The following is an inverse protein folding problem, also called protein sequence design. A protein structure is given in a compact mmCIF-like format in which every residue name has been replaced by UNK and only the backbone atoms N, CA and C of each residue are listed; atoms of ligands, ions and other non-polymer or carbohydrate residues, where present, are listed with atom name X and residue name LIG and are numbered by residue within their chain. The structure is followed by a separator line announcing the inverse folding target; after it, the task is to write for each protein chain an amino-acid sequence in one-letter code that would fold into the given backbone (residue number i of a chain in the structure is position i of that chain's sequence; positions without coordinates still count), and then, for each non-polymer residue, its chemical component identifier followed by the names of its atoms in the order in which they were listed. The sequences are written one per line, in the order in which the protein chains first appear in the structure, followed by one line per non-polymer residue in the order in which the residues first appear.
data_IF_990608412760
#
_entry.id   IF_990608412760
#
_cell.length_a   1.000
_cell.length_b   1.000
_cell.length_c   1.000
_cell.angle_alpha   90.00
_cell.angle_beta   90.00
_cell.angle_gamma   90.00
#
_symmetry.space_group_name_H-M   'P 1'
#
loop_
_entity.id
_entity.type
_entity.pdbx_description
1 polymer ?
#
# COMPACT_ATOMS: atom_id res chain seq x y z
N UNK A 1 10.53 43.09 -42.62
CA UNK A 1 9.13 43.37 -42.48
C UNK A 1 9.10 41.25 -43.16
N UNK A 2 8.56 40.40 -43.10
CA UNK A 2 8.38 39.13 -43.36
C UNK A 2 7.61 38.65 -42.06
N UNK A 3 6.10 38.32 -42.98
CA UNK A 3 4.89 38.07 -42.25
C UNK A 3 4.87 36.54 -41.59
N UNK A 4 4.81 36.47 -39.87
CA UNK A 4 4.42 35.29 -39.26
C UNK A 4 3.50 34.62 -39.94
N UNK A 5 3.48 32.82 -39.71
CA UNK A 5 2.80 32.17 -40.02
C UNK A 5 1.33 31.95 -39.41
N UNK A 6 0.37 32.07 -39.67
CA UNK A 6 -1.14 31.74 -38.65
C UNK A 6 -1.15 29.82 -39.09
N UNK A 7 -0.79 28.89 -38.16
CA UNK A 7 -1.47 27.80 -38.10
C UNK A 7 -2.96 27.71 -37.94
N UNK A 8 -3.71 27.39 -39.17
CA UNK A 8 -5.28 27.14 -38.73
C UNK A 8 -5.48 25.37 -38.86
N UNK A 9 -5.86 24.78 -37.50
CA UNK A 9 -6.22 23.50 -37.73
C UNK A 9 -7.57 23.81 -38.21
N UNK A 10 -7.87 22.90 -39.31
CA UNK A 10 -9.36 22.16 -40.13
C UNK A 10 -9.95 21.46 -39.18
N UNK A 11 -10.75 20.54 -38.87
CA UNK A 11 -11.13 19.50 -38.55
C UNK A 11 -12.55 19.51 -39.28
N UNK A 12 -12.47 17.98 -39.79
CA UNK A 12 -13.53 17.53 -41.14
C UNK A 12 -14.48 17.11 -40.34
N UNK A 13 -16.21 17.62 -40.29
CA UNK A 13 -17.40 16.89 -39.74
C UNK A 13 -17.88 15.85 -40.59
N UNK A 14 -18.54 15.37 -40.41
CA UNK A 14 -19.60 13.87 -41.17
C UNK A 14 -19.03 12.32 -41.18
N UNK A 15 -19.61 11.04 -40.70
CA UNK A 15 -20.90 11.01 -40.91
C UNK A 15 -21.41 9.98 -39.63
N UNK A 16 -22.93 10.47 -39.90
CA UNK A 16 -24.07 9.73 -39.07
C UNK A 16 -24.90 8.54 -40.06
N UNK A 17 -24.13 7.19 -39.75
CA UNK A 17 -25.27 6.34 -40.80
C UNK A 17 -25.99 5.43 -40.31
N UNK A 18 -27.04 5.16 -40.01
CA UNK A 18 -28.21 4.36 -39.22
C UNK A 18 -28.18 3.45 -40.08
N UNK A 19 -28.04 2.10 -39.74
CA UNK A 19 -28.83 0.77 -40.15
C UNK A 19 -30.19 0.01 -39.10
N UNK A 20 -31.35 0.00 -39.46
CA UNK A 20 -32.21 -0.57 -38.60
C UNK A 20 -31.73 -2.05 -39.25
N UNK A 21 -32.56 -2.83 -38.39
CA UNK A 21 -32.92 -4.41 -38.24
C UNK A 21 -33.86 -4.91 -37.61
N UNK A 22 -34.36 -5.46 -38.18
CA UNK A 22 -35.87 -5.70 -36.98
C UNK A 22 -36.13 -7.42 -36.56
N UNK A 23 -37.09 -7.69 -36.07
CA UNK A 23 -36.91 -9.29 -35.11
C UNK A 23 -36.64 -9.13 -33.88
N UNK A 24 -37.58 -9.83 -32.66
CA UNK A 24 -38.38 -10.02 -33.03
C UNK A 24 -38.61 -11.21 -31.22
N UNK A 25 -40.02 -10.95 -30.34
CA UNK A 25 -40.23 -12.06 -29.58
C UNK A 25 -40.08 -11.88 -28.33
N UNK A 26 -40.71 -11.55 -27.58
CA UNK A 26 -41.04 -12.32 -25.82
C UNK A 26 -40.83 -11.27 -24.78
N UNK A 27 -41.70 -10.75 -23.94
CA UNK A 27 -41.80 -10.46 -23.09
C UNK A 27 -41.64 -11.14 -21.73
N UNK A 28 -41.67 -11.06 -20.39
CA UNK A 28 -41.61 -9.88 -19.67
C UNK A 28 -40.71 -9.44 -18.64
N UNK A 29 -40.95 -7.73 -18.27
CA UNK A 29 -40.26 -7.06 -17.16
C UNK A 29 -39.12 -7.47 -16.13
N UNK A 30 -38.34 -6.18 -16.02
CA UNK A 30 -38.39 -5.66 -14.88
C UNK A 30 -37.36 -4.26 -14.83
N UNK A 31 -37.72 -2.93 -14.43
CA UNK A 31 -37.01 -2.35 -15.08
C UNK A 31 -36.78 -1.56 -13.80
N UNK A 32 -34.83 -1.40 -14.03
CA UNK A 32 -34.09 -0.77 -13.36
C UNK A 32 -33.45 0.34 -14.30
N UNK A 33 -33.62 1.58 -13.95
CA UNK A 33 -33.67 2.62 -14.74
C UNK A 33 -32.43 3.58 -13.71
N UNK A 34 -31.04 3.62 -14.00
CA UNK A 34 -30.22 4.58 -13.56
C UNK A 34 -30.36 6.10 -14.91
N UNK A 35 -31.00 7.01 -14.03
CA UNK A 35 -30.63 8.28 -14.30
C UNK A 35 -30.05 8.90 -13.91
N UNK A 36 -28.84 9.47 -15.21
CA UNK A 36 -27.90 10.10 -15.40
C UNK A 36 -28.47 11.95 -15.24
N UNK A 37 -28.23 12.79 -14.23
CA UNK A 37 -28.79 13.98 -13.97
C UNK A 37 -27.99 15.03 -14.78
N UNK A 38 -28.85 15.38 -15.56
CA UNK A 38 -28.42 16.98 -16.32
C UNK A 38 -28.97 17.96 -15.36
N UNK A 39 -28.17 19.04 -15.13
CA UNK A 39 -28.77 20.54 -14.23
C UNK A 39 -28.63 21.01 -15.59
N UNK A 40 -30.09 22.02 -15.66
CA UNK A 40 -30.52 22.90 -15.85
C UNK A 40 -31.05 23.71 -15.14
N UNK A 41 -30.10 24.88 -15.02
CA UNK A 41 -31.06 26.38 -14.62
C UNK A 41 -32.39 26.34 -15.01
N UNK A 42 -33.21 27.20 -14.09
CA UNK A 42 -34.01 27.62 -14.18
C UNK A 42 -34.53 28.77 -12.70
N UNK A 43 -34.83 30.04 -12.56
CA UNK A 43 -34.93 30.28 -11.15
C UNK A 43 -36.83 30.02 -10.47
N UNK A 44 -37.00 30.63 -9.22
CA UNK A 44 -38.05 30.60 -9.04
C UNK A 44 -38.06 30.40 -6.99
N UNK A 45 -38.57 31.78 -6.77
CA UNK A 45 -37.83 31.90 -4.96
C UNK A 45 -39.14 30.92 -4.38
N UNK A 46 -38.73 30.14 -3.09
CA UNK A 46 -39.96 30.50 -2.22
C UNK A 46 -39.20 30.86 -0.81
N UNK A 47 -40.14 31.78 -0.39
CA UNK A 47 -40.92 31.51 0.87
C UNK A 47 -40.61 30.59 1.93
N UNK A 48 -40.47 31.40 2.87
CA UNK A 48 -40.53 31.15 4.23
C UNK A 48 -41.03 30.31 5.22
N UNK A 49 -41.39 29.00 5.57
CA UNK A 49 -41.90 28.69 6.91
C UNK A 49 -41.33 27.85 8.23
N UNK A 50 -42.14 27.99 9.26
CA UNK A 50 -41.03 28.23 10.24
C UNK A 50 -40.76 26.57 10.50
N UNK A 51 -39.36 26.45 11.23
CA UNK A 51 -39.11 25.15 11.73
C UNK A 51 -39.61 25.08 12.86
N UNK A 52 -40.23 23.93 13.19
CA UNK A 52 -41.06 23.45 14.48
C UNK A 52 -39.61 22.79 15.06
N UNK A 53 -39.15 23.61 16.48
CA UNK A 53 -38.15 22.88 17.11
C UNK A 53 -38.66 21.47 17.96
N UNK A 54 -38.84 20.35 17.94
CA UNK A 54 -38.81 19.03 18.49
C UNK A 54 -37.18 19.15 19.24
N UNK A 55 -37.76 19.29 20.95
CA UNK A 55 -36.81 19.47 21.53
C UNK A 55 -36.72 18.20 22.33
N UNK A 56 -36.40 16.54 22.21
CA UNK A 56 -36.21 15.69 23.37
C UNK A 56 -34.95 15.24 23.87
N UNK A 57 -34.90 15.99 25.57
CA UNK A 57 -33.87 16.33 26.00
C UNK A 57 -33.52 14.47 26.62
N UNK A 58 -32.89 13.55 27.04
CA UNK A 58 -32.71 12.57 28.14
C UNK A 58 -32.11 13.76 29.20
N UNK A 59 -33.08 13.03 30.11
CA UNK A 59 -32.69 13.04 31.55
C UNK A 59 -30.99 12.50 32.53
N UNK A 60 -30.04 13.62 32.83
CA UNK A 60 -29.07 13.21 33.44
C UNK A 60 -29.54 13.22 35.23
N UNK A 61 -29.19 12.42 35.98
CA UNK A 61 -29.59 12.59 37.42
C UNK A 61 -28.69 14.00 37.90
N UNK A 62 -29.19 14.26 38.59
CA UNK A 62 -28.45 15.82 39.79
C UNK A 62 -27.79 15.30 40.80
N UNK A 63 -26.40 15.60 40.88
CA UNK A 63 -25.57 15.20 42.00
C UNK A 63 -25.17 16.96 41.75
N UNK A 64 -25.36 17.83 42.78
CA UNK A 64 -24.66 18.93 42.89
C UNK A 64 -23.73 18.50 44.48
N UNK A 65 -22.78 19.23 44.03
CA UNK A 65 -21.89 19.40 45.46
C UNK A 65 -20.65 18.79 45.45
N UNK A 66 -19.23 19.71 44.70
CA UNK A 66 -18.11 20.13 45.74
C UNK A 66 -17.43 21.26 45.07
N UNK A 67 -17.20 21.78 46.18
CA UNK A 67 -16.27 22.99 45.73
C UNK A 67 -14.76 22.91 45.44
N UNK A 68 -14.14 23.39 44.96
CA UNK A 68 -13.26 23.13 43.78
C UNK A 68 -11.34 23.88 45.02
N UNK A 69 -10.36 23.15 44.25
CA UNK A 69 -8.61 23.65 44.09
C UNK A 69 -8.60 23.42 46.13
N UNK A 70 -7.46 22.71 45.62
CA UNK A 70 -5.75 23.04 45.90
C UNK A 70 -5.10 22.00 46.33
N UNK A 71 -4.35 21.48 45.76
CA UNK A 71 -2.80 20.71 46.15
C UNK A 71 -1.66 21.74 45.84
N UNK A 72 -0.88 21.87 47.02
CA UNK A 72 0.25 22.59 47.06
C UNK A 72 1.12 21.24 47.36
N UNK A 73 2.70 21.76 46.61
CA UNK A 73 3.76 21.03 46.64
C UNK A 73 4.30 20.12 47.75
N UNK A 74 5.23 19.29 46.95
CA UNK A 74 5.92 18.29 47.85
C UNK A 74 7.38 19.51 48.29
N UNK A 75 7.29 19.63 49.66
CA UNK A 75 8.60 18.93 50.34
C UNK A 75 8.35 18.77 51.22
N UNK A 76 9.69 17.84 51.54
CA UNK A 76 10.55 17.16 52.32
C UNK A 76 9.83 17.77 54.16
N UNK A 77 9.78 16.86 54.90
CA UNK A 77 10.19 16.31 56.09
C UNK A 77 10.60 14.91 56.87
N UNK A 78 11.67 14.50 57.04
CA UNK A 78 12.15 13.72 57.56
C UNK A 78 11.64 12.65 59.05
N UNK A 79 11.28 11.75 59.14
CA UNK A 79 12.11 11.39 60.25
C UNK A 79 11.33 10.15 60.46
N UNK A 80 11.96 8.76 61.23
CA UNK A 80 11.91 7.41 61.40
C UNK A 80 11.11 7.06 62.91
N UNK A 81 11.18 5.66 63.36
CA UNK A 81 10.40 5.10 63.61
C UNK A 81 10.27 5.10 65.48
N UNK A 82 10.21 4.07 66.31
CA UNK A 82 9.07 3.08 65.90
C UNK A 82 8.34 2.70 67.29
N UNK A 83 7.78 1.79 67.14
CA UNK A 83 7.92 0.16 68.34
C UNK A 83 6.93 -1.33 68.26
N UNK A 84 7.45 -2.40 67.90
CA UNK A 84 7.10 -3.38 68.36
C UNK A 84 6.66 -3.66 69.02
N UNK A 85 5.29 -4.35 69.21
CA UNK A 85 4.96 -5.56 70.53
C UNK A 85 4.73 -6.37 69.94
N UNK A 86 5.31 -7.64 70.70
CA UNK A 86 5.47 -8.97 70.93
C UNK A 86 3.69 -9.30 71.83
N UNK A 87 3.18 -10.35 71.46
CA UNK A 87 1.79 -10.63 72.56
C UNK A 87 1.91 -12.24 71.97
N UNK A 88 2.27 -13.13 73.14
CA UNK A 88 2.12 -14.61 73.21
C UNK A 88 0.94 -15.35 73.63
N UNK A 89 1.16 -16.59 73.59
CA UNK A 89 -0.43 -17.13 73.48
C UNK A 89 -1.14 -17.32 74.35
N UNK A 90 -2.29 -17.84 74.81
CA UNK A 90 -3.03 -18.54 75.68
C UNK A 90 -3.63 -20.10 75.28
N UNK A 91 -3.20 -21.25 75.91
CA UNK A 91 -3.84 -22.20 75.72
C UNK A 91 -5.16 -22.26 76.11
N UNK A 92 -5.93 -22.88 75.21
CA UNK A 92 -7.28 -23.52 75.18
C UNK A 92 -7.56 -24.66 74.16
N UNK A 93 -7.47 -25.74 75.01
CA UNK A 93 -8.33 -27.03 74.90
C UNK A 93 -8.58 -27.19 73.17
N UNK A 94 -8.14 -28.60 72.53
CA UNK A 94 -8.39 -29.76 71.56
C UNK A 94 -9.82 -30.01 71.73
N UNK A 95 -10.84 -29.66 71.05
CA UNK A 95 -11.65 -30.00 70.70
C UNK A 95 -11.75 -30.81 69.15
N UNK A 96 -11.94 -32.31 68.77
CA UNK A 96 -12.08 -32.48 67.49
C UNK A 96 -13.24 -32.05 66.72
N UNK A 97 -12.96 -31.88 65.70
CA UNK A 97 -14.28 -31.94 64.90
C UNK A 97 -13.45 -32.07 63.69
N UNK A 98 -14.17 -33.20 63.34
CA UNK A 98 -13.66 -33.77 62.16
C UNK A 98 -14.22 -32.39 60.85
N UNK A 99 -13.51 -32.19 59.91
CA UNK A 99 -13.71 -31.34 58.60
C UNK A 99 -13.69 -32.52 57.56
N UNK A 100 -14.45 -32.70 57.14
CA UNK A 100 -14.80 -33.38 55.71
C UNK A 100 -14.29 -32.40 54.74
N UNK A 101 -12.82 -33.16 54.09
CA UNK A 101 -12.31 -32.75 53.18
C UNK A 101 -13.31 -32.56 52.12
N UNK A 102 -13.68 -32.08 51.60
CA UNK A 102 -14.38 -30.79 50.34
C UNK A 102 -13.41 -31.15 49.12
N UNK A 103 -13.26 -32.29 48.07
CA UNK A 103 -12.96 -32.23 47.07
C UNK A 103 -12.56 -30.61 46.37
N UNK A 104 -10.95 -29.95 45.84
CA UNK A 104 -10.96 -29.09 45.41
C UNK A 104 -11.80 -28.57 44.19
N UNK A 105 -12.64 -27.26 44.40
CA UNK A 105 -13.52 -26.56 43.48
C UNK A 105 -12.29 -26.81 41.70
N UNK A 106 -12.47 -27.57 40.56
CA UNK A 106 -12.02 -27.81 39.47
C UNK A 106 -11.90 -25.90 38.89
N UNK A 107 -10.58 -25.18 39.21
CA UNK A 107 -10.47 -23.83 39.33
C UNK A 107 -11.11 -23.82 37.34
N UNK A 108 -12.37 -23.10 37.02
CA UNK A 108 -12.87 -22.64 35.79
C UNK A 108 -11.41 -21.54 35.29
N UNK A 109 -11.06 -22.30 33.90
CA UNK A 109 -9.71 -21.09 33.76
C UNK A 109 -10.82 -19.72 33.12
N UNK A 110 -10.57 -18.66 33.84
CA UNK A 110 -11.14 -17.57 33.21
C UNK A 110 -10.84 -17.17 31.74
N UNK A 111 -11.86 -16.98 30.83
CA UNK A 111 -12.09 -16.31 29.18
C UNK A 111 -10.79 -15.63 29.48
N UNK A 112 -9.35 -15.90 28.34
CA UNK A 112 -8.69 -14.86 28.31
C UNK A 112 -8.92 -13.61 27.90
N UNK A 113 -8.50 -12.50 28.35
CA UNK A 113 -9.22 -11.24 27.96
C UNK A 113 -8.26 -10.99 26.45
N UNK A 114 -9.85 -10.81 25.25
CA UNK A 114 -9.33 -10.93 24.03
C UNK A 114 -9.75 -8.97 23.78
N UNK A 115 -8.97 -8.88 23.29
CA UNK A 115 -9.15 -7.17 22.74
C UNK A 115 -10.54 -7.30 21.54
N UNK A 116 -11.01 -6.62 21.62
CA UNK A 116 -12.47 -5.88 20.80
C UNK A 116 -11.69 -5.94 19.17
N UNK A 117 -12.47 -7.17 18.18
CA UNK A 117 -11.76 -6.91 16.98
C UNK A 117 -13.03 -6.43 16.78
N UNK A 118 -12.72 -5.50 15.77
CA UNK A 118 -13.64 -4.25 14.93
C UNK A 118 -13.59 -5.29 13.56
N UNK A 119 -15.08 -5.74 13.40
CA UNK A 119 -15.76 -6.56 12.26
C UNK A 119 -16.06 -5.31 11.31
N UNK A 120 -15.18 -5.70 10.38
CA UNK A 120 -15.61 -5.21 8.82
C UNK A 120 -17.25 -5.46 7.82
N UNK A 121 -17.89 -4.60 7.44
CA UNK A 121 -19.21 -5.35 7.30
C UNK A 121 -18.98 -5.30 5.33
N UNK A 122 -17.71 -4.73 5.31
CA UNK A 122 -17.58 -5.10 3.17
C UNK A 122 -17.92 -6.06 2.90
N UNK A 123 -17.94 -6.40 1.55
CA UNK A 123 -18.77 -7.19 0.59
C UNK A 123 -17.28 -8.10 0.32
N UNK A 124 -16.18 -7.90 0.44
CA UNK A 124 -14.56 -8.33 -0.14
C UNK A 124 -14.71 -9.35 1.15
N UNK A 125 -14.82 -11.06 0.56
CA UNK A 125 -14.14 -12.29 1.29
C UNK A 125 -12.60 -12.61 1.04
N UNK A 126 -12.36 -13.19 1.86
CA UNK A 126 -11.09 -13.60 1.48
C UNK A 126 -10.63 -14.59 0.94
N UNK A 127 -9.75 -14.38 0.12
CA UNK A 127 -9.14 -15.40 -0.69
C UNK A 127 -8.63 -16.71 0.01
N UNK A 128 -9.32 -17.40 -0.52
CA UNK A 128 -9.12 -18.63 -0.14
C UNK A 128 -8.70 -19.95 -0.46
N UNK A 129 -8.65 -21.47 -0.39
CA UNK A 129 -7.64 -22.45 -0.47
C UNK A 129 -7.83 -22.22 -2.36
N UNK A 130 -9.00 -22.17 -2.55
CA UNK A 130 -9.86 -22.60 -4.44
C UNK A 130 -8.61 -22.02 -5.37
N UNK A 131 -8.68 -20.76 -4.80
CA UNK A 131 -7.96 -19.85 -5.42
C UNK A 131 -6.33 -20.32 -5.55
N UNK A 132 -5.49 -20.58 -4.87
CA UNK A 132 -4.05 -21.43 -4.62
C UNK A 132 -4.05 -22.18 -5.79
N UNK A 133 -5.52 -23.48 -5.43
CA UNK A 133 -5.41 -24.39 -5.99
C UNK A 133 -5.83 -24.22 -7.55
N UNK A 134 -6.27 -23.05 -8.09
CA UNK A 134 -6.41 -22.74 -9.12
C UNK A 134 -5.16 -22.13 -10.10
N UNK A 135 -4.29 -21.56 -9.33
CA UNK A 135 -3.16 -21.07 -9.40
C UNK A 135 -2.13 -22.20 -9.78
N UNK A 136 -2.43 -23.41 -8.85
CA UNK A 136 -1.46 -24.76 -9.10
C UNK A 136 -1.89 -25.46 -10.51
N UNK A 137 -2.91 -25.39 -10.65
CA UNK A 137 -3.79 -26.17 -11.62
C UNK A 137 -2.98 -25.02 -13.07
N UNK A 138 -3.39 -24.21 -12.73
CA UNK A 138 -2.86 -23.27 -14.60
C UNK A 138 -1.54 -23.00 -14.66
N UNK A 139 -0.69 -23.22 -13.74
CA UNK A 139 0.97 -23.34 -13.92
C UNK A 139 0.90 -24.76 -14.85
N UNK A 140 0.56 -25.92 -14.25
CA UNK A 140 0.77 -27.29 -14.51
C UNK A 140 0.18 -27.69 -15.97
N UNK A 141 -0.81 -26.60 -16.25
CA UNK A 141 -1.41 -26.93 -17.66
C UNK A 141 -0.58 -26.01 -18.66
N UNK A 142 -0.23 -25.42 -18.32
CA UNK A 142 0.80 -24.11 -19.18
C UNK A 142 1.93 -24.51 -19.47
N UNK A 143 2.65 -25.57 -18.35
CA UNK A 143 4.27 -25.92 -18.78
C UNK A 143 3.87 -27.19 -19.98
N UNK A 144 3.27 -27.49 -20.45
CA UNK A 144 3.30 -28.70 -21.76
C UNK A 144 3.04 -27.88 -22.76
N UNK A 145 1.84 -26.55 -23.10
CA UNK A 145 1.70 -25.70 -23.98
C UNK A 145 2.63 -24.69 -24.61
N UNK A 146 3.76 -24.63 -23.76
CA UNK A 146 4.75 -23.55 -24.26
C UNK A 146 6.33 -23.93 -24.55
N UNK A 147 7.07 -23.30 -25.12
CA UNK A 147 8.05 -23.78 -25.41
C UNK A 147 9.30 -23.44 -24.56
N UNK A 148 8.83 -22.17 -23.86
CA UNK A 148 10.27 -21.54 -22.57
C UNK A 148 9.46 -21.26 -21.80
N UNK A 149 10.05 -21.22 -20.60
CA UNK A 149 9.75 -21.03 -19.07
C UNK A 149 10.72 -20.25 -18.46
N UNK A 150 10.62 -18.84 -18.45
CA UNK A 150 11.53 -17.47 -17.80
C UNK A 150 11.17 -17.44 -16.43
N UNK A 151 12.04 -17.51 -15.50
CA UNK A 151 11.82 -17.21 -14.11
C UNK A 151 12.25 -15.44 -14.19
N UNK A 152 11.67 -14.70 -13.67
CA UNK A 152 11.91 -13.28 -13.87
C UNK A 152 12.01 -13.01 -12.19
N UNK A 153 12.95 -11.93 -11.88
CA UNK A 153 12.46 -10.88 -10.64
C UNK A 153 12.06 -9.40 -10.74
N UNK A 154 11.48 -8.94 -10.14
CA UNK A 154 10.94 -8.09 -10.23
C UNK A 154 11.17 -6.90 -9.23
N UNK A 155 11.77 -5.75 -8.85
CA UNK A 155 11.76 -4.10 -8.19
C UNK A 155 10.78 -3.79 -8.20
N UNK A 156 10.23 -3.39 -7.12
CA UNK A 156 9.30 -2.32 -7.05
C UNK A 156 7.89 -2.79 -7.55
N UNK A 157 7.65 -3.89 -7.72
CA UNK A 157 6.23 -4.45 -8.09
C UNK A 157 5.10 -3.35 -7.75
N UNK A 158 4.18 -2.81 -8.93
CA UNK A 158 2.98 -2.43 -9.24
C UNK A 158 2.15 -3.12 -9.79
N UNK A 159 0.66 -3.33 -9.64
CA UNK A 159 -0.40 -4.44 -10.44
C UNK A 159 -0.62 -3.35 -11.38
N UNK A 160 -0.40 -1.95 -11.84
CA UNK A 160 -0.48 -1.88 -13.03
C UNK A 160 0.27 -1.63 -14.22
N UNK A 161 1.49 -1.80 -13.67
CA UNK A 161 2.60 -2.27 -14.55
C UNK A 161 2.73 -3.55 -15.12
N UNK A 162 2.28 -4.65 -13.86
CA UNK A 162 1.90 -6.04 -14.29
C UNK A 162 0.58 -6.07 -15.20
N UNK A 163 -0.30 -5.51 -15.18
CA UNK A 163 -1.31 -5.47 -16.04
C UNK A 163 -0.92 -5.69 -17.38
N UNK A 164 -0.25 -3.53 -18.11
CA UNK A 164 0.31 -3.53 -18.59
C UNK A 164 1.26 -4.89 -19.59
N UNK A 165 2.26 -4.95 -18.75
CA UNK A 165 2.73 -6.59 -19.39
C UNK A 165 2.15 -7.15 -19.74
N UNK A 166 1.22 -7.93 -19.06
CA UNK A 166 0.19 -8.34 -19.45
C UNK A 166 -0.35 -8.34 -20.50
N UNK A 167 -1.09 -7.17 -21.16
CA UNK A 167 -1.41 -6.86 -22.08
C UNK A 167 -0.73 -6.76 -23.82
N UNK A 168 0.73 -6.66 -23.17
CA UNK A 168 1.56 -5.85 -24.51
C UNK A 168 2.40 -7.68 -24.78
N UNK A 169 2.23 -9.11 -23.24
CA UNK A 169 2.97 -10.48 -23.70
C UNK A 169 1.23 -10.88 -23.97
N UNK A 170 0.04 -10.63 -24.34
CA UNK A 170 -0.62 -11.07 -24.39
C UNK A 170 -1.05 -12.99 -24.78
N UNK A 171 -0.14 -13.33 -25.53
CA UNK A 171 -0.11 -14.35 -26.12
C UNK A 171 1.08 -15.20 -25.37
N UNK A 172 1.62 -14.42 -24.14
CA UNK A 172 2.59 -15.32 -23.13
C UNK A 172 1.71 -15.60 -21.88
N UNK A 173 2.08 -16.63 -21.05
CA UNK A 173 1.42 -16.87 -19.34
C UNK A 173 1.99 -16.41 -18.61
N UNK A 174 2.05 -15.39 -17.99
CA UNK A 174 2.51 -14.49 -16.53
C UNK A 174 1.88 -15.10 -15.48
N UNK A 175 2.32 -15.89 -14.89
CA UNK A 175 2.35 -16.25 -13.48
C UNK A 175 3.56 -15.25 -12.35
N UNK A 176 2.28 -14.51 -11.19
CA UNK A 176 2.90 -14.07 -10.09
C UNK A 176 2.25 -14.45 -9.00
N UNK A 177 2.85 -15.12 -8.24
CA UNK A 177 2.14 -15.45 -6.85
C UNK A 177 3.21 -16.34 -5.53
N UNK A 178 2.67 -16.94 -5.35
CA UNK A 178 3.59 -17.02 -3.68
C UNK A 178 4.36 -18.26 -4.15
N UNK A 179 6.10 -18.08 -4.03
CA UNK A 179 7.24 -18.28 -4.59
C UNK A 179 7.21 -20.15 -4.42
N UNK A 180 6.95 -20.26 -3.17
CA UNK A 180 6.52 -21.73 -2.71
C UNK A 180 5.60 -22.78 -3.24
N UNK A 181 4.70 -21.97 -3.46
CA UNK A 181 3.25 -22.82 -4.51
C UNK A 181 3.77 -22.70 -6.44
N UNK A 182 4.37 -22.13 -6.55
CA UNK A 182 4.76 -22.09 -8.49
C UNK A 182 5.89 -23.03 -8.06
N UNK A 183 6.75 -22.91 -7.16
CA UNK A 183 8.48 -24.24 -7.12
C UNK A 183 7.39 -25.76 -7.10
N UNK A 184 6.77 -25.87 -6.11
CA UNK A 184 5.85 -26.76 -6.42
C UNK A 184 4.86 -27.43 -7.48
N UNK A 185 4.56 -26.39 -8.04
CA UNK A 185 3.67 -26.58 -9.20
C UNK A 185 4.43 -27.31 -10.54
N UNK A 186 5.92 -26.48 -10.38
CA UNK A 186 6.87 -26.91 -11.47
C UNK A 186 7.25 -28.37 -11.19
N UNK A 187 7.39 -28.87 -9.78
CA UNK A 187 8.02 -29.76 -9.35
C UNK A 187 9.39 -29.57 -8.53
N UNK A 188 9.35 -30.14 -7.30
CA UNK A 188 11.03 -29.61 -6.59
C UNK A 188 12.12 -30.77 -6.96
N UNK A 189 11.83 -32.39 -7.10
CA UNK A 189 12.12 -33.21 -6.99
C UNK A 189 12.19 -33.70 -8.88
N UNK A 190 12.91 -34.39 -8.98
CA UNK A 190 12.98 -35.37 -10.37
C UNK A 190 11.44 -36.12 -10.64
N UNK A 191 11.37 -36.40 -9.56
CA UNK A 191 9.84 -37.75 -9.73
C UNK A 191 8.40 -36.78 -9.47
N UNK A 192 8.48 -35.43 -9.59
CA UNK A 192 7.79 -34.24 -8.95
C UNK A 192 7.26 -33.50 -10.61
N UNK A 193 8.57 -33.47 -11.43
CA UNK A 193 8.84 -32.46 -11.96
C UNK A 193 7.59 -32.58 -13.78
N UNK A 194 6.87 -31.37 -13.49
CA UNK A 194 5.86 -31.90 -14.80
C UNK A 194 6.40 -32.07 -16.34
N UNK A 195 7.96 -31.62 -16.19
CA UNK A 195 8.43 -31.63 -17.74
C UNK A 195 10.16 -32.03 -17.18
N UNK A 196 11.20 -32.58 -18.32
CA UNK A 196 12.00 -32.78 -18.07
C UNK A 196 13.05 -31.64 -17.80
N UNK A 197 13.88 -31.61 -16.52
CA UNK A 197 14.48 -31.12 -16.61
C UNK A 197 14.47 -29.14 -15.54
N UNK A 198 13.01 -29.44 -15.72
CA UNK A 198 12.11 -28.16 -15.12
C UNK A 198 12.03 -27.96 -13.57
N UNK A 199 13.32 -29.11 -13.26
CA UNK A 199 12.88 -28.72 -11.50
C UNK A 199 14.27 -27.89 -11.52
N UNK A 200 15.03 -28.21 -12.30
CA UNK A 200 16.35 -27.22 -11.87
C UNK A 200 16.27 -25.57 -12.04
N UNK A 201 14.76 -25.16 -12.17
CA UNK A 201 14.43 -23.91 -12.79
C UNK A 201 14.17 -22.87 -10.58
N UNK A 202 13.55 -24.54 -9.87
CA UNK A 202 13.29 -24.50 -8.88
C UNK A 202 14.08 -23.09 -7.77
N UNK A 203 15.77 -23.67 -7.67
CA UNK A 203 16.68 -22.49 -6.77
C UNK A 203 16.62 -21.10 -7.87
N UNK A 204 16.59 -20.63 -8.87
CA UNK A 204 15.97 -19.22 -8.77
C UNK A 204 14.79 -18.80 -8.91
N UNK A 205 13.78 -19.54 -8.18
CA UNK A 205 12.57 -19.12 -7.37
C UNK A 205 12.33 -18.31 -5.84
N UNK A 206 13.41 -17.60 -5.91
CA UNK A 206 13.51 -16.77 -4.38
C UNK A 206 12.96 -15.33 -3.85
N UNK A 207 12.54 -15.17 -3.21
CA UNK A 207 11.86 -13.64 -3.14
C UNK A 207 10.92 -13.45 -4.28
N UNK A 208 11.04 -12.00 -4.67
CA UNK A 208 9.65 -11.25 -5.05
C UNK A 208 9.82 -11.45 -7.04
N UNK A 209 9.39 -13.18 -7.24
CA UNK A 209 9.66 -13.95 -8.57
C UNK A 209 8.70 -13.77 -9.14
N UNK A 210 8.57 -13.94 -10.44
CA UNK A 210 7.59 -14.91 -11.37
C UNK A 210 7.90 -15.55 -12.16
N UNK A 211 6.79 -16.21 -13.49
CA UNK A 211 7.17 -16.67 -14.22
C UNK A 211 6.09 -16.76 -15.31
N UNK A 212 6.96 -16.76 -16.22
CA UNK A 212 6.54 -16.51 -17.96
C UNK A 212 6.54 -17.80 -18.83
N UNK A 213 5.60 -18.32 -19.33
CA UNK A 213 5.23 -18.78 -20.35
C UNK A 213 5.64 -18.74 -21.41
N UNK A 214 6.29 -18.62 -22.51
CA UNK A 214 5.99 -18.19 -24.33
C UNK A 214 6.09 -19.18 -25.12
N UNK A 215 6.24 -18.78 -26.27
CA UNK A 215 6.84 -19.46 -27.75
C UNK A 215 7.58 -18.32 -28.32
N UNK A 216 7.77 -17.48 -27.64
CA UNK A 216 8.93 -16.23 -28.47
C UNK A 216 9.64 -16.97 -28.60
N UNK A 217 10.74 -16.49 -29.28
CA UNK A 217 12.41 -16.23 -28.87
C UNK A 217 12.78 -16.09 -27.98
N UNK A 218 14.04 -16.71 -26.68
CA UNK A 218 14.64 -15.70 -25.72
C UNK A 218 15.09 -14.48 -26.18
N UNK A 219 15.55 -13.85 -26.96
CA UNK A 219 16.21 -13.05 -27.16
C UNK A 219 15.56 -11.72 -27.22
N UNK A 220 14.33 -11.76 -27.67
CA UNK A 220 13.02 -10.72 -27.93
C UNK A 220 12.15 -10.55 -26.62
N UNK A 221 12.43 -11.79 -25.56
CA UNK A 221 11.56 -11.42 -24.10
C UNK A 221 12.86 -11.02 -23.04
N UNK A 222 13.75 -10.67 -23.59
CA UNK A 222 15.16 -10.13 -22.73
C UNK A 222 15.36 -8.78 -23.39
N UNK A 223 15.04 -8.82 -24.58
CA UNK A 223 15.02 -7.16 -25.20
C UNK A 223 13.87 -6.10 -24.95
N UNK A 224 12.30 -7.04 -24.28
CA UNK A 224 11.68 -6.33 -24.70
C UNK A 224 11.35 -6.14 -22.51
N UNK A 225 12.18 -7.06 -22.21
CA UNK A 225 12.33 -6.35 -20.22
C UNK A 225 13.38 -5.49 -19.92
N UNK A 226 13.93 -5.54 -21.07
CA UNK A 226 15.16 -4.32 -20.64
C UNK A 226 15.04 -2.69 -21.10
N UNK A 227 14.30 -2.62 -22.03
CA UNK A 227 13.09 -1.30 -22.81
C UNK A 227 12.09 -1.01 -21.60
N UNK A 228 11.57 -2.09 -20.52
CA UNK A 228 10.34 -2.08 -19.88
C UNK A 228 10.99 -1.17 -18.76
N UNK A 229 11.20 0.12 -18.62
CA UNK A 229 11.55 0.98 -17.51
C UNK A 229 10.78 2.29 -16.42
N UNK A 230 9.14 1.62 -16.33
CA UNK A 230 8.70 3.22 -16.11
C UNK A 230 9.01 3.55 -14.52
N UNK A 231 9.32 4.66 -14.23
CA UNK A 231 9.29 5.41 -12.77
C UNK A 231 8.03 5.65 -11.85
N UNK A 232 8.41 5.32 -10.37
CA UNK A 232 7.24 5.46 -9.54
C UNK A 232 7.76 6.07 -8.52
N UNK A 233 6.95 6.30 -6.95
CA UNK A 233 7.29 6.99 -6.02
C UNK A 233 7.85 6.31 -5.68
N UNK A 234 9.36 5.96 -4.63
CA UNK A 234 9.63 5.34 -3.72
C UNK A 234 9.08 4.92 -2.85
N UNK A 235 9.01 3.88 -1.77
CA UNK A 235 8.71 2.89 -0.75
C UNK A 235 9.78 3.39 0.28
N UNK A 236 9.36 3.14 1.80
CA UNK A 236 9.89 3.12 2.88
C UNK A 236 10.89 2.04 2.69
N UNK A 237 11.86 1.70 3.12
CA UNK A 237 13.01 0.81 2.68
C UNK A 237 13.92 0.78 1.40
N UNK A 238 13.43 1.19 0.52
CA UNK A 238 14.12 1.21 -1.04
C UNK A 238 15.33 2.01 -0.78
N UNK A 239 16.36 2.35 -1.66
CA UNK A 239 17.70 3.10 -1.55
C UNK A 239 17.56 4.03 -2.60
N UNK A 240 17.73 5.41 -1.91
CA UNK A 240 17.31 6.35 -2.65
C UNK A 240 18.75 6.79 -4.42
N UNK A 241 18.70 6.66 -5.32
CA UNK A 241 19.00 6.59 -6.63
C UNK A 241 19.71 7.87 -6.64
N UNK A 242 19.39 9.13 -6.02
CA UNK A 242 19.52 10.13 -6.16
C UNK A 242 19.71 10.85 -5.11
N UNK A 243 20.57 12.20 -4.83
CA UNK A 243 19.78 13.37 -4.12
C UNK A 243 18.85 14.23 -3.97
N UNK A 244 17.92 14.28 -2.53
CA UNK A 244 16.74 15.49 -3.47
C UNK A 244 16.82 16.87 -2.29
N UNK A 245 17.10 17.81 -2.67
CA UNK A 245 17.34 19.01 -1.82
C UNK A 245 16.57 19.62 -2.16
N UNK A 246 15.34 20.55 -1.47
CA UNK A 246 14.71 21.31 -1.30
C UNK A 246 15.29 22.78 -1.36
N UNK A 247 15.23 23.35 -2.07
CA UNK A 247 15.82 25.06 -1.79
C UNK A 247 15.46 25.89 -0.60
N UNK A 248 16.22 27.20 -0.57
CA UNK A 248 15.55 27.88 0.76
C UNK A 248 14.75 28.52 0.08
N UNK A 249 13.41 29.38 0.69
CA UNK A 249 12.83 30.12 0.11
C UNK A 249 11.60 29.87 -0.19
N UNK A 250 10.75 30.16 -0.87
CA UNK A 250 9.59 29.84 -1.54
C UNK A 250 9.48 28.58 -2.08
N UNK A 251 8.55 27.36 -1.18
CA UNK A 251 8.02 25.84 -1.77
C UNK A 251 7.40 25.83 -2.70
N UNK A 252 7.65 25.36 -3.52
CA UNK A 252 6.80 24.66 -4.64
C UNK A 252 6.47 23.26 -5.00
N UNK A 253 5.31 23.07 -5.79
CA UNK A 253 4.59 21.60 -5.76
C UNK A 253 5.52 21.07 -6.54
N UNK A 254 6.70 20.71 -7.01
CA UNK A 254 8.04 19.69 -7.12
C UNK A 254 9.02 19.95 -6.52
N UNK A 255 9.22 21.22 -5.34
CA UNK A 255 10.21 20.85 -4.70
C UNK A 255 11.60 21.27 -5.07
N UNK A 256 11.79 21.92 -6.23
CA UNK A 256 13.08 22.07 -7.25
C UNK A 256 13.28 21.06 -8.38
N UNK A 257 12.83 20.25 -8.54
CA UNK A 257 12.67 19.76 -9.57
C UNK A 257 12.20 20.41 -10.81
N UNK A 258 11.41 21.33 -11.16
CA UNK A 258 11.08 22.01 -11.90
C UNK A 258 11.40 22.90 -11.66
N UNK A 259 11.82 24.17 -12.53
CA UNK A 259 12.10 25.90 -12.24
C UNK A 259 10.97 26.22 -12.19
N UNK A 260 11.13 27.37 -11.47
CA UNK A 260 10.29 28.30 -10.59
C UNK A 260 9.33 29.16 -11.20
N UNK A 261 9.61 29.33 -12.29
CA UNK A 261 8.94 29.81 -13.47
C UNK A 261 7.73 28.69 -14.31
N UNK A 262 7.71 27.50 -14.41
CA UNK A 262 7.31 26.40 -14.28
C UNK A 262 6.13 25.93 -13.62
N UNK A 263 6.82 25.83 -12.09
CA UNK A 263 6.50 25.81 -11.18
C UNK A 263 5.09 26.33 -10.32
N UNK A 264 4.36 25.72 -9.52
CA UNK A 264 3.12 26.48 -8.67
C UNK A 264 3.60 26.14 -7.02
N UNK A 265 3.33 27.29 -6.63
CA UNK A 265 3.88 27.66 -5.27
C UNK A 265 2.97 26.29 -4.17
N UNK A 266 3.70 25.89 -3.44
CA UNK A 266 2.44 24.58 -2.97
C UNK A 266 1.81 25.50 -2.32
N UNK A 267 0.27 24.84 -2.01
CA UNK A 267 -1.13 24.87 -1.10
C UNK A 267 -0.44 24.92 0.19
N UNK A 268 -1.44 26.25 0.61
CA UNK A 268 -1.06 26.29 2.19
C UNK A 268 -1.99 25.11 3.28
N UNK A 269 -2.82 24.59 2.74
CA UNK A 269 -3.35 23.15 3.39
C UNK A 269 -2.62 22.36 3.55
N UNK A 270 -1.17 21.82 2.56
CA UNK A 270 -0.55 20.72 3.22
C UNK A 270 1.23 21.70 3.85
N UNK A 271 0.98 22.76 4.10
CA UNK A 271 1.62 23.07 5.24
C UNK A 271 2.37 22.79 6.91
N UNK A 272 0.75 22.50 7.30
CA UNK A 272 1.10 21.37 8.68
C UNK A 272 0.87 20.01 8.49
N UNK A 273 1.63 19.30 6.94
CA UNK A 273 1.34 18.24 7.19
C UNK A 273 3.37 17.88 7.00
N UNK A 274 3.69 19.08 6.06
CA UNK A 274 4.93 19.29 6.06
C UNK A 274 5.94 19.36 7.22
N UNK A 275 5.49 19.85 8.03
CA UNK A 275 5.99 20.12 9.31
C UNK A 275 6.08 19.31 10.13
N UNK A 276 4.98 18.18 10.36
CA UNK A 276 4.48 17.22 10.95
C UNK A 276 5.38 16.53 10.22
N UNK A 277 6.02 16.71 8.74
CA UNK A 277 7.43 15.49 8.21
C UNK A 277 9.02 15.97 8.49
N UNK A 278 8.67 17.08 9.44
CA UNK A 278 10.27 17.50 10.27
C UNK A 278 10.49 18.71 9.00
N UNK A 279 9.51 19.49 7.58
CA UNK A 279 10.23 20.30 7.52
C UNK A 279 10.34 21.36 7.87
N UNK A 280 11.00 22.67 8.02
CA UNK A 280 11.52 23.59 8.93
C UNK A 280 10.08 24.72 8.31
N UNK A 281 8.79 24.30 7.94
CA UNK A 281 8.07 25.50 6.74
C UNK A 281 7.23 26.72 8.05
N UNK A 282 7.32 27.71 7.27
CA UNK A 282 6.53 29.03 7.96
C UNK A 282 5.59 29.65 6.97
N UNK A 283 4.55 30.06 7.37
CA UNK A 283 3.86 31.05 6.38
C UNK A 283 4.47 32.56 6.12
N UNK A 284 4.78 32.95 5.21
CA UNK A 284 5.38 34.28 4.81
C UNK A 284 4.48 34.74 3.69
N UNK A 285 3.47 35.65 3.60
CA UNK A 285 2.58 36.48 2.75
C UNK A 285 2.01 35.46 2.17
N UNK A 286 1.13 34.68 2.94
CA UNK A 286 0.54 33.31 2.62
C UNK A 286 1.10 32.36 1.89
N UNK A 287 2.25 32.10 1.46
CA UNK A 287 3.33 31.16 0.62
C UNK A 287 3.99 30.58 1.86
N UNK A 288 3.78 29.20 1.50
CA UNK A 288 4.86 27.96 2.24
C UNK A 288 5.94 29.02 2.23
N UNK A 289 6.74 28.98 3.16
CA UNK A 289 8.33 29.18 2.89
C UNK A 289 9.25 28.29 3.69
N UNK A 290 10.59 27.88 3.08
CA UNK A 290 11.67 27.08 3.89
C UNK A 290 12.51 27.99 4.45
N UNK A 291 12.71 28.88 5.67
CA UNK A 291 13.24 29.67 6.11
C UNK A 291 12.91 31.01 6.90
N UNK A 292 13.30 31.87 7.36
CA UNK A 292 12.95 33.16 7.75
C UNK A 292 12.11 33.95 6.76
N UNK A 293 12.77 33.77 5.61
CA UNK A 293 12.14 35.06 4.68
C UNK A 293 11.94 34.82 3.29
N UNK A 294 11.73 35.43 2.27
CA UNK A 294 11.57 35.18 1.09
C UNK A 294 12.24 35.18 -0.36
N UNK A 295 13.38 35.79 0.53
CA UNK A 295 14.79 36.47 -0.11
C UNK A 295 15.52 34.97 -0.85
N UNK A 296 15.14 33.50 -0.62
CA UNK A 296 15.92 32.58 -1.21
C UNK A 296 16.78 32.36 -0.29
N UNK A 297 17.70 33.22 0.81
CA UNK A 297 18.78 33.58 1.50
C UNK A 297 18.68 32.23 2.43
N UNK A 298 19.29 31.28 2.74
CA UNK A 298 19.09 29.81 3.73
C UNK A 298 19.89 28.42 3.17
N UNK A 299 19.86 27.80 4.04
CA UNK A 299 20.43 26.46 4.12
C UNK A 299 18.67 25.47 3.38
N UNK A 300 19.14 24.85 2.48
CA UNK A 300 18.22 24.12 1.74
C UNK A 300 17.54 22.49 2.98
N UNK A 301 16.78 22.06 2.76
CA UNK A 301 16.16 20.87 2.97
C UNK A 301 16.69 19.94 2.43
N UNK A 302 17.68 19.26 3.01
CA UNK A 302 18.04 17.36 2.21
C UNK A 302 17.01 16.89 2.72
N UNK A 303 16.25 16.22 1.81
CA UNK A 303 14.95 15.00 2.21
C UNK A 303 15.77 13.73 2.24
N UNK A 304 16.56 12.88 0.98
CA UNK A 304 17.61 12.34 1.03
C UNK A 304 19.04 12.38 0.09
N UNK A 305 19.60 11.68 0.64
CA UNK A 305 20.99 11.73 -0.29
C UNK A 305 21.13 10.14 -0.90
N UNK A 306 21.64 10.48 -1.96
CA UNK A 306 22.52 8.94 -3.12
C UNK A 306 22.73 7.94 -1.99
N UNK A 307 21.78 6.19 -2.07
CA UNK A 307 22.34 5.65 -1.32
C UNK A 307 22.03 5.65 -0.15
N UNK A 308 21.40 6.25 0.37
CA UNK A 308 20.40 6.30 1.87
C UNK A 308 19.21 5.35 1.93
N UNK A 309 18.97 4.38 3.01
CA UNK A 309 17.66 3.89 2.76
C UNK A 309 16.45 4.88 3.36
N UNK A 310 15.74 4.92 2.18
CA UNK A 310 14.36 5.81 2.80
C UNK A 310 13.30 5.38 3.96
N UNK A 311 12.99 6.18 4.60
CA UNK A 311 12.12 6.25 5.83
C UNK A 311 10.75 6.82 5.29
N UNK A 312 9.33 5.39 5.77
CA UNK A 312 8.55 6.54 5.93
C UNK A 312 7.73 7.87 6.02
N UNK A 313 8.77 8.50 6.12
CA UNK A 313 8.33 10.34 6.24
C UNK A 313 9.35 10.97 4.84
N UNK A 314 9.92 10.34 4.37
CA UNK A 314 11.05 10.91 3.33
C UNK A 314 10.19 10.19 2.40
N UNK A 315 9.61 9.17 2.04
CA UNK A 315 8.81 8.62 1.12
C UNK A 315 7.83 9.76 1.19
N UNK A 316 6.88 9.91 2.03
CA UNK A 316 5.89 10.68 2.34
C UNK A 316 6.09 12.35 1.24
N UNK A 317 7.25 12.64 1.95
CA UNK A 317 7.72 13.99 1.60
C UNK A 317 7.96 14.07 -0.26
N UNK A 318 8.82 12.94 -0.32
CA UNK A 318 9.02 12.29 -2.39
C UNK A 318 7.65 12.53 -2.56
N UNK A 319 6.56 11.93 -2.11
CA UNK A 319 5.12 11.90 -2.72
C UNK A 319 4.35 13.12 -2.51
N UNK A 320 4.48 14.14 -2.29
CA UNK A 320 3.57 15.35 -1.52
C UNK A 320 4.38 16.12 -2.95
N UNK A 321 5.85 16.28 -2.91
CA UNK A 321 6.52 16.35 -4.12
C UNK A 321 6.26 16.29 -5.97
N UNK A 322 5.55 15.14 -5.97
CA UNK A 322 5.36 14.33 -7.01
C UNK A 322 6.81 13.39 -7.15
N UNK A 323 8.01 13.19 -6.72
CA UNK A 323 9.09 13.13 -7.34
C UNK A 323 9.01 11.09 -7.00
N UNK A 324 9.57 10.92 -8.72
CA UNK A 324 9.76 9.56 -8.72
C UNK A 324 11.07 9.17 -8.34
N UNK A 325 11.88 8.28 -7.33
CA UNK A 325 13.10 8.05 -7.31
C UNK A 325 13.48 6.68 -7.43
N UNK A 326 12.03 5.44 -7.58
CA UNK A 326 12.29 4.12 -7.45
C UNK A 326 11.52 3.58 -9.13
N UNK A 327 12.67 3.18 -10.00
CA UNK A 327 12.75 2.55 -11.16
C UNK A 327 11.77 1.09 -10.74
N UNK A 328 11.05 0.80 -11.91
CA UNK A 328 10.16 -0.16 -11.84
C UNK A 328 11.05 -1.39 -12.77
N UNK A 329 12.10 -2.30 -12.64
CA UNK A 329 12.93 -3.23 -13.10
C UNK A 329 12.39 -4.48 -13.40
N UNK A 330 12.58 -5.36 -14.28
CA UNK A 330 12.60 -6.39 -14.38
C UNK A 330 13.50 -7.22 -14.69
N UNK A 331 14.03 -8.28 -14.13
CA UNK A 331 14.91 -8.80 -14.08
C UNK A 331 14.68 -10.07 -14.49
N UNK A 332 15.40 -10.38 -15.99
CA UNK A 332 15.36 -12.22 -16.09
C UNK A 332 16.29 -12.91 -15.60
N UNK A 333 16.41 -13.97 -14.97
CA UNK A 333 17.24 -15.11 -13.73
C UNK A 333 17.87 -16.18 -14.97
N UNK A 334 16.86 -16.76 -15.14
CA UNK A 334 16.79 -17.59 -16.10
C UNK A 334 15.74 -18.56 -17.09
N UNK A 335 15.95 -19.28 -17.63
CA UNK A 335 14.88 -19.81 -18.65
C UNK A 335 14.65 -21.55 -19.01
N UNK A 336 14.04 -21.89 -18.96
CA UNK A 336 14.17 -23.42 -19.73
C UNK A 336 13.33 -23.51 -21.05
N UNK A 337 14.10 -24.78 -21.38
CA UNK A 337 13.61 -24.96 -22.79
C UNK A 337 13.17 -26.44 -22.65
N UNK A 338 11.92 -26.43 -23.33
CA UNK A 338 11.42 -27.71 -23.65
C UNK A 338 11.97 -28.31 -24.81
N UNK A 339 12.32 -27.16 -25.49
CA UNK A 339 13.38 -29.07 -27.04
C UNK A 339 14.56 -29.45 -26.24
N UNK A 340 15.13 -28.58 -25.58
CA UNK A 340 16.45 -29.01 -24.79
C UNK A 340 15.97 -30.17 -23.49
N UNK A 341 15.08 -29.51 -22.89
CA UNK A 341 14.79 -30.17 -21.77
C UNK A 341 16.17 -29.22 -19.90
N UNK A 342 16.81 -28.34 -21.02
CA UNK A 342 18.31 -27.68 -20.42
C UNK A 342 17.54 -25.81 -19.60
N UNK A 343 18.19 -25.85 -19.08
CA UNK A 343 18.19 -24.32 -18.11
C UNK A 343 19.31 -23.42 -18.49
N UNK A 344 19.17 -22.36 -19.04
CA UNK A 344 19.96 -21.23 -19.42
C UNK A 344 20.15 -20.17 -18.25
N UNK A 345 21.03 -20.10 -17.94
CA UNK A 345 21.46 -19.05 -16.73
C UNK A 345 21.28 -17.83 -17.76
N UNK A 346 20.60 -16.63 -17.47
CA UNK A 346 20.87 -15.35 -18.42
C UNK A 346 21.59 -14.37 -17.29
N UNK A 347 21.45 -14.50 -15.90
CA UNK A 347 22.32 -13.28 -15.05
C UNK A 347 22.61 -13.95 -13.87
N UNK A 348 23.46 -14.33 -13.21
CA UNK A 348 23.92 -14.87 -11.62
C UNK A 348 23.95 -13.66 -10.74
N UNK A 349 24.24 -12.62 -11.61
CA UNK A 349 24.40 -11.69 -10.49
C UNK A 349 23.12 -11.09 -9.63
N UNK A 350 21.98 -11.07 -10.51
CA UNK A 350 20.59 -11.18 -9.66
C UNK A 350 19.85 -11.53 -8.43
N UNK A 351 20.69 -12.30 -7.86
CA UNK A 351 20.33 -12.33 -6.65
C UNK A 351 20.53 -11.82 -5.32
N UNK A 352 21.27 -10.33 -5.44
CA UNK A 352 21.64 -9.87 -4.92
C UNK A 352 21.03 -8.38 -4.12
N UNK A 353 20.25 -8.47 -5.41
CA UNK A 353 18.89 -7.10 -5.22
C UNK A 353 17.21 -7.26 -5.24
N UNK A 354 17.11 -8.43 -4.74
CA UNK A 354 15.39 -9.06 -4.48
C UNK A 354 15.66 -9.19 -3.11
N UNK A 355 15.35 -7.70 -2.78
CA UNK A 355 14.83 -7.31 -1.03
C UNK A 355 14.41 -8.88 -0.09
N UNK A 356 15.38 -9.59 0.57
CA UNK A 356 14.65 -10.30 1.27
C UNK A 356 13.33 -9.79 2.48
N UNK A 357 12.44 -9.76 2.02
CA UNK A 357 11.47 -9.25 2.92
C UNK A 357 11.14 -10.89 4.17
N UNK A 358 12.13 -10.14 5.30
CA UNK A 358 12.04 -11.18 6.46
C UNK A 358 10.91 -10.80 6.76
N UNK A 359 10.27 -12.16 7.51
CA UNK A 359 9.00 -12.56 8.01
C UNK A 359 8.70 -11.80 9.11
#
# INVERSE_FOLDING_TARGET
MTPVGTLRIIVPPSALRGSKKSCGGGGPSCTWRQNFGKFCAKGGRPEIFPIVRCTAKPRRPDLRRFPPNTLPDSTNYLAEPPYNYQGKPNKGTFANCLIEVDKPAQTAKMPKSKRNRVVNLTQVNKKTREQKDKLFSNIRESVPQYQHCFVFGVNNMRNNYLKEVRHELNDCRLFFGKTKLMAKALGQDPSSAVADGIERLTPFLAGTVGLIFTNRDPASILEYFDGVSPVDFARAGTVATRDFVIPAGVVYATGGEVPAEHDVPMEHSIEPELRRLGMPTRMVKGRVCLGGDDSGEGEGYTVCKEGDVLDSRQTRLLKLFGICLSEFKVKVLAYWSSASGEVTEVNPNAMDGVEVESD
#
